data_IF_388827222934
#
_entry.id   IF_388827222934
#
_cell.length_a   1.000
_cell.length_b   1.000
_cell.length_c   1.000
_cell.angle_alpha   90.00
_cell.angle_beta   90.00
_cell.angle_gamma   90.00
#
_symmetry.space_group_name_H-M   'P 1'
#
loop_
_entity.id
_entity.type
_entity.pdbx_description
1 polymer ?
#
# COMPACT_ATOMS: atom_id res chain seq x y z
N UNK A 1 14.87 11.65 8.72
CA UNK A 1 14.05 11.57 7.69
C UNK A 1 13.12 10.94 7.76
N UNK A 2 11.96 11.35 7.73
CA UNK A 2 10.27 10.41 6.77
C UNK A 2 10.62 10.02 5.47
N UNK A 3 9.89 8.58 5.37
CA UNK A 3 9.44 8.40 4.03
C UNK A 3 8.56 7.14 4.18
N UNK A 4 8.15 7.09 3.19
CA UNK A 4 6.48 6.63 3.01
C UNK A 4 6.86 5.02 2.77
N UNK A 5 6.82 4.23 2.71
CA UNK A 5 7.14 3.04 1.61
C UNK A 5 5.81 2.26 1.75
N UNK A 6 5.07 2.08 0.43
CA UNK A 6 4.41 1.17 0.18
C UNK A 6 4.96 -0.09 -0.73
N UNK A 7 3.95 -1.32 0.14
CA UNK A 7 4.38 -2.98 0.00
C UNK A 7 2.79 -3.56 -0.39
N UNK A 8 2.94 -4.52 -1.41
CA UNK A 8 2.08 -5.25 -1.60
C UNK A 8 2.13 -6.38 -1.23
N UNK A 9 1.22 -7.13 -0.60
CA UNK A 9 0.79 -8.75 0.26
C UNK A 9 0.30 -9.32 -1.20
N UNK A 10 0.13 -10.55 -1.63
CA UNK A 10 -0.05 -11.19 -2.61
C UNK A 10 -0.51 -12.42 -1.82
N UNK A 11 -1.79 -12.76 -1.72
CA UNK A 11 -2.52 -13.91 -1.05
C UNK A 11 -2.53 -15.23 -1.62
N UNK A 12 -1.83 -15.67 -1.78
CA UNK A 12 -1.41 -16.78 -3.10
C UNK A 12 -1.34 -18.36 -2.25
N UNK A 13 -1.61 -19.46 -2.78
CA UNK A 13 -2.10 -20.17 -2.10
C UNK A 13 -0.15 -20.51 -2.43
N UNK A 14 0.46 -20.68 -1.41
CA UNK A 14 1.81 -21.05 -1.77
C UNK A 14 2.51 -19.91 -2.36
N UNK A 15 2.53 -19.09 -2.20
CA UNK A 15 3.29 -17.27 -2.30
C UNK A 15 2.94 -16.62 -0.73
N UNK A 16 3.31 -16.60 -0.01
CA UNK A 16 3.31 -15.56 1.33
C UNK A 16 4.34 -14.58 0.76
N UNK A 17 4.44 -13.19 0.48
CA UNK A 17 5.24 -12.40 0.27
C UNK A 17 4.78 -10.96 0.25
N UNK A 18 5.73 -10.23 0.93
CA UNK A 18 5.34 -9.14 1.28
C UNK A 18 6.32 -8.10 0.19
N UNK A 19 5.43 -7.57 -1.04
CA UNK A 19 6.57 -7.04 -1.95
C UNK A 19 6.91 -5.93 -1.73
N UNK A 20 7.92 -5.42 -2.20
CA UNK A 20 8.17 -3.38 -1.99
C UNK A 20 8.02 -3.04 -3.67
N UNK A 21 6.75 -1.99 -3.52
CA UNK A 21 6.35 -1.21 -4.92
C UNK A 21 7.49 -0.27 -4.90
N UNK A 22 7.08 0.67 -4.01
CA UNK A 22 7.39 2.07 -3.88
C UNK A 22 8.23 3.07 -2.80
N UNK A 23 8.67 3.84 -2.40
CA UNK A 23 9.11 4.75 -1.38
C UNK A 23 8.27 6.25 -2.10
N UNK A 24 7.96 6.95 -1.19
CA UNK A 24 7.52 8.06 -1.59
C UNK A 24 8.28 9.15 -0.10
N UNK A 25 8.41 10.11 -0.93
CA UNK A 25 9.38 10.77 0.62
C UNK A 25 8.67 11.73 1.01
N UNK A 26 7.04 12.34 0.51
CA UNK A 26 5.72 12.99 1.18
C UNK A 26 4.83 11.87 0.98
N UNK A 27 3.87 12.02 1.80
CA UNK A 27 2.90 10.47 2.00
C UNK A 27 1.94 11.17 0.58
N UNK A 28 1.74 10.27 0.05
CA UNK A 28 0.91 9.71 -1.33
C UNK A 28 -0.34 10.37 -1.46
N UNK A 29 -0.33 10.59 -2.48
CA UNK A 29 -1.97 11.35 -2.89
C UNK A 29 -2.65 10.25 -3.19
N UNK A 30 -4.15 10.22 -3.65
CA UNK A 30 -4.96 9.46 -4.52
C UNK A 30 -4.49 8.81 -5.75
N UNK A 31 -4.09 10.03 -6.14
CA UNK A 31 -3.43 9.61 -7.76
C UNK A 31 -2.26 9.41 -7.56
N UNK A 32 -1.63 9.50 -6.87
CA UNK A 32 -0.28 8.50 -6.78
C UNK A 32 -0.29 7.06 -6.51
N UNK A 33 -1.01 6.90 -5.42
CA UNK A 33 -1.61 5.50 -5.15
C UNK A 33 -1.69 4.84 -6.24
N UNK A 34 -3.13 5.11 -7.02
CA UNK A 34 -3.24 4.65 -8.06
C UNK A 34 -2.46 4.50 -9.32
N UNK A 35 -1.72 5.27 -9.32
CA UNK A 35 -0.24 5.16 -10.35
C UNK A 35 0.54 3.88 -10.45
N UNK A 36 0.53 4.26 -8.45
CA UNK A 36 1.35 2.65 -8.42
C UNK A 36 0.49 1.60 -8.23
N UNK A 37 -0.37 1.07 -8.69
CA UNK A 37 -1.38 -0.15 -9.04
C UNK A 37 -2.26 -0.04 -8.00
N UNK A 38 -2.44 0.77 -6.68
CA UNK A 38 -3.11 -0.02 -5.59
C UNK A 38 -4.76 0.24 -6.14
N UNK A 39 -5.41 -0.43 -6.13
CA UNK A 39 -7.14 -0.42 -6.19
C UNK A 39 -7.86 1.09 -5.47
N UNK A 40 -8.40 1.51 -6.08
CA UNK A 40 -9.20 2.57 -5.37
C UNK A 40 -10.08 2.63 -4.04
N UNK A 41 -10.36 1.25 -4.05
CA UNK A 41 -11.20 0.84 -2.36
C UNK A 41 -9.80 1.12 -1.53
N UNK A 42 -8.81 0.41 -1.46
CA UNK A 42 -7.63 0.45 -1.12
C UNK A 42 -7.22 1.87 -0.93
N UNK A 43 -7.30 2.42 -1.63
CA UNK A 43 -6.19 3.61 -1.76
C UNK A 43 -7.25 4.68 -0.68
N UNK A 44 -8.42 4.41 -0.76
CA UNK A 44 -9.66 5.30 0.21
C UNK A 44 -8.96 4.92 1.76
N UNK A 45 -8.88 3.81 2.18
CA UNK A 45 -8.66 3.00 3.96
C UNK A 45 -7.26 3.68 3.72
N UNK A 46 -6.21 3.59 2.87
CA UNK A 46 -4.95 4.36 2.89
C UNK A 46 -4.98 5.53 3.50
N UNK A 47 -5.77 6.18 2.93
CA UNK A 47 -5.31 7.74 2.99
C UNK A 47 -6.43 8.08 4.12
N UNK A 48 -7.27 7.05 4.50
CA UNK A 48 -8.44 7.55 5.44
C UNK A 48 -7.34 7.17 7.07
N UNK A 49 -6.10 6.00 6.80
CA UNK A 49 -5.68 5.50 8.04
C UNK A 49 -6.62 4.25 8.42
N UNK A 50 -7.58 3.20 7.94
CA UNK A 50 -8.46 2.35 8.04
C UNK A 50 -7.83 1.21 7.12
N UNK A 51 -8.30 0.16 7.75
CA UNK A 51 -7.95 -1.21 7.59
C UNK A 51 -8.44 -1.53 6.41
N UNK A 52 -8.10 -2.47 5.61
CA UNK A 52 -8.54 -2.58 4.81
C UNK A 52 -9.57 -4.24 5.24
N UNK A 53 -10.82 -3.87 4.81
CA UNK A 53 -11.64 -5.60 5.44
C UNK A 53 -12.03 -6.45 4.18
N UNK A 54 -11.86 -5.80 2.71
CA UNK A 54 -12.57 -6.05 1.82
C UNK A 54 -12.01 -7.73 1.40
N UNK A 55 -12.49 -8.75 0.81
CA UNK A 55 -11.52 -9.96 -0.01
C UNK A 55 -10.96 -8.86 -1.46
N UNK A 56 -9.24 -9.26 -1.29
CA UNK A 56 -8.79 -9.27 -2.12
C UNK A 56 -7.19 -9.91 -2.47
N UNK A 57 -6.78 -10.13 -3.76
CA UNK A 57 -6.12 -11.05 -3.87
C UNK A 57 -4.61 -10.68 -3.48
N UNK A 58 -4.53 -9.27 -3.55
CA UNK A 58 -3.24 -8.09 -3.25
C UNK A 58 -4.14 -7.01 -2.15
N UNK A 59 -3.32 -7.18 -1.51
CA UNK A 59 -3.23 -5.96 -0.40
C UNK A 59 -2.45 -5.05 -0.24
N UNK A 60 -2.25 -4.01 -0.05
CA UNK A 60 -1.12 -2.95 -0.31
C UNK A 60 -1.38 -2.16 0.94
N UNK A 61 -0.16 -2.14 1.64
CA UNK A 61 0.17 -1.45 2.92
C UNK A 61 1.33 -0.07 2.48
N UNK A 62 0.66 1.34 2.97
CA UNK A 62 1.66 2.33 3.53
C UNK A 62 2.18 2.42 4.89
N UNK A 63 3.76 2.25 4.74
CA UNK A 63 3.85 2.53 6.29
C UNK A 63 4.97 3.87 6.39
N UNK A 64 5.03 4.46 7.54
CA UNK A 64 6.47 5.17 7.64
C UNK A 64 7.56 4.98 8.01
N UNK A 65 8.57 5.04 7.73
CA UNK A 65 9.61 4.80 7.90
C UNK A 65 10.85 6.09 8.32
N UNK A 66 11.25 5.96 9.19
CA UNK A 66 12.50 7.40 9.68
C UNK A 66 13.54 6.81 9.57
N UNK A 67 14.19 7.32 8.43
CA UNK A 67 16.11 7.17 8.19
C UNK A 67 16.55 8.34 8.18
#
# INVERSE_FOLDING_TARGET
>A
MQVYVLTRDINEYNQEGMYFVKVFAEKPNKQQLLAAGVPEDQAKCILQDKEFTGDAYECFYLRCENI
#
